data_IF_071260755871
#
_entry.id   IF_071260755871
#
_cell.length_a   1.000
_cell.length_b   1.000
_cell.length_c   1.000
_cell.angle_alpha   90.00
_cell.angle_beta   90.00
_cell.angle_gamma   90.00
#
_symmetry.space_group_name_H-M   'P 1'
#
loop_
_entity.id
_entity.type
_entity.pdbx_description
1 polymer ?
#
# COMPACT_ATOMS: atom_id res chain seq x y z
N UNK A 1 48.25 36.86 -25.31
CA UNK A 1 46.96 36.62 -24.76
C UNK A 1 47.14 35.35 -24.89
N UNK A 2 46.97 34.81 -23.54
CA UNK A 2 46.46 33.08 -22.51
C UNK A 2 44.65 32.69 -23.06
N UNK A 3 44.14 32.82 -23.64
CA UNK A 3 42.53 31.98 -23.22
C UNK A 3 42.74 30.96 -22.60
N UNK A 4 42.76 30.95 -21.05
CA UNK A 4 42.49 30.12 -19.95
C UNK A 4 40.96 29.84 -20.33
N UNK A 5 40.50 28.51 -21.48
CA UNK A 5 39.14 27.89 -21.29
C UNK A 5 38.90 26.95 -19.54
N UNK A 6 38.11 28.30 -19.12
CA UNK A 6 38.01 27.57 -17.65
C UNK A 6 36.96 26.59 -17.58
N UNK A 7 36.67 25.36 -17.26
CA UNK A 7 36.94 23.94 -17.22
C UNK A 7 35.21 24.14 -16.81
N UNK A 8 34.26 24.25 -17.57
CA UNK A 8 32.47 24.16 -17.57
C UNK A 8 32.14 22.75 -17.64
N UNK A 9 32.60 21.73 -16.41
CA UNK A 9 32.29 20.04 -16.07
C UNK A 9 31.11 20.92 -15.78
N UNK A 10 30.09 21.03 -16.27
CA UNK A 10 28.48 20.86 -15.98
C UNK A 10 28.30 19.44 -15.27
N UNK A 11 28.98 19.04 -14.14
CA UNK A 11 28.50 18.30 -13.65
C UNK A 11 27.02 17.88 -13.71
N UNK A 12 26.39 16.99 -14.96
CA UNK A 12 24.94 16.67 -14.80
C UNK A 12 25.16 16.16 -13.70
N UNK A 13 24.40 16.49 -12.37
CA UNK A 13 23.68 15.82 -11.45
C UNK A 13 22.71 15.39 -12.40
N UNK A 14 23.03 13.95 -13.04
CA UNK A 14 22.00 12.93 -13.20
C UNK A 14 22.00 11.95 -11.74
N UNK A 15 21.21 12.97 -11.22
CA UNK A 15 20.64 12.55 -9.84
C UNK A 15 20.10 11.11 -10.36
N UNK A 16 21.28 10.06 -9.92
CA UNK A 16 20.62 8.59 -10.21
C UNK A 16 19.35 8.55 -9.12
N UNK A 17 18.15 8.91 -9.98
CA UNK A 17 16.84 7.87 -8.98
C UNK A 17 17.45 6.51 -9.26
N UNK A 18 18.42 6.26 -8.11
CA UNK A 18 18.33 4.82 -7.86
C UNK A 18 16.80 4.68 -7.06
N UNK A 19 16.48 4.06 -8.63
CA UNK A 19 14.80 2.75 -7.84
C UNK A 19 15.47 2.28 -6.82
N UNK A 20 14.92 3.05 -5.98
CA UNK A 20 15.00 2.11 -4.41
C UNK A 20 14.43 1.02 -4.68
N UNK A 21 15.20 0.13 -5.47
CA UNK A 21 14.47 -1.62 -5.16
C UNK A 21 13.34 -2.21 -4.47
N UNK A 22 12.33 -2.24 -4.54
CA UNK A 22 11.25 -1.95 -3.88
C UNK A 22 11.07 -3.57 -3.22
N UNK A 23 12.00 -4.01 -2.07
CA UNK A 23 12.27 -5.32 -1.49
C UNK A 23 10.98 -5.64 -0.93
N UNK A 24 10.23 -6.96 -0.96
CA UNK A 24 9.18 -7.47 -0.51
C UNK A 24 10.05 -7.67 1.06
N UNK A 25 9.22 -7.44 2.52
CA UNK A 25 9.26 -8.40 3.51
C UNK A 25 10.42 -9.37 3.46
N UNK A 26 11.36 -9.68 4.01
CA UNK A 26 12.10 -10.99 4.07
C UNK A 26 11.78 -12.24 4.42
N UNK A 27 11.67 -13.10 4.37
CA UNK A 27 11.48 -14.74 4.74
C UNK A 27 9.77 -14.52 4.58
N UNK A 28 8.94 -14.09 3.69
CA UNK A 28 7.78 -13.92 3.69
C UNK A 28 6.89 -15.15 3.90
N UNK A 29 6.07 -15.45 4.87
CA UNK A 29 5.02 -16.05 5.03
C UNK A 29 3.61 -16.07 5.16
N UNK A 30 3.25 -16.96 4.00
CA UNK A 30 1.85 -16.33 3.61
C UNK A 30 0.57 -16.69 4.78
N UNK A 31 1.14 -18.27 5.35
CA UNK A 31 0.52 -18.82 6.39
C UNK A 31 -0.16 -17.86 7.17
N UNK A 32 1.43 -17.34 7.88
CA UNK A 32 0.94 -16.34 9.06
C UNK A 32 0.68 -15.29 8.36
N UNK A 33 0.39 -14.38 7.52
CA UNK A 33 -0.31 -13.74 6.74
C UNK A 33 -1.38 -13.37 6.64
N UNK A 34 -2.27 -14.39 6.09
CA UNK A 34 -3.23 -14.88 6.33
C UNK A 34 -4.17 -14.63 7.71
N UNK A 35 -5.66 -14.14 7.46
CA UNK A 35 -6.89 -14.21 8.36
C UNK A 35 -6.92 -12.65 7.98
N UNK A 36 -7.71 -11.76 9.75
CA UNK A 36 -8.20 -10.60 9.37
C UNK A 36 -7.38 -9.24 9.86
N UNK A 37 -7.53 -8.41 9.06
CA UNK A 37 -6.94 -6.78 8.72
C UNK A 37 -7.43 -6.16 8.87
N UNK A 38 -7.18 -4.59 9.12
CA UNK A 38 -7.68 -3.93 9.42
C UNK A 38 -7.15 -2.33 8.91
N UNK A 39 -7.49 -2.06 7.50
CA UNK A 39 -7.03 -1.07 7.19
C UNK A 39 -6.78 0.11 7.92
N UNK A 40 -5.86 0.26 8.51
CA UNK A 40 -6.29 1.71 9.35
C UNK A 40 -5.13 3.13 9.20
N UNK A 41 -4.64 2.99 7.71
CA UNK A 41 -3.41 4.01 6.88
C UNK A 41 -3.59 4.33 5.68
N UNK A 42 -3.95 4.99 4.78
CA UNK A 42 -3.76 4.94 3.36
C UNK A 42 -3.08 6.29 2.85
N UNK A 43 -1.92 5.91 2.10
CA UNK A 43 -1.33 7.10 1.30
C UNK A 43 -2.02 7.02 -0.09
N UNK A 44 -2.29 7.96 -0.63
CA UNK A 44 -3.25 7.97 -2.20
C UNK A 44 -3.46 9.54 -2.98
N UNK A 45 -3.18 9.69 -3.87
CA UNK A 45 -3.11 10.91 -4.37
C UNK A 45 -3.24 10.78 -5.76
N UNK A 46 -4.30 10.02 -6.12
CA UNK A 46 -5.37 9.91 -7.12
C UNK A 46 -6.12 11.08 -7.30
N UNK A 47 -6.64 11.89 -8.32
CA UNK A 47 -6.96 13.26 -8.38
C UNK A 47 -8.56 12.30 -8.25
N UNK A 48 -8.97 11.68 -8.96
CA UNK A 48 -10.61 10.65 -8.67
C UNK A 48 -10.58 10.09 -7.12
N UNK A 49 -9.33 10.30 -6.36
CA UNK A 49 -9.69 9.50 -4.83
C UNK A 49 -10.11 10.76 -3.93
N UNK A 50 -9.59 12.46 -4.23
CA UNK A 50 -9.09 13.52 -3.74
C UNK A 50 -10.99 13.61 -2.80
N UNK A 51 -11.84 13.60 -3.60
CA UNK A 51 -13.16 13.93 -2.92
C UNK A 51 -13.91 12.68 -1.82
N UNK A 52 -13.30 11.67 -1.91
CA UNK A 52 -13.59 10.80 -0.89
C UNK A 52 -12.50 10.55 0.32
N UNK A 53 -11.25 11.16 0.69
CA UNK A 53 -10.35 11.23 1.77
C UNK A 53 -11.02 11.80 3.49
N UNK A 54 -11.89 12.53 3.08
CA UNK A 54 -12.69 12.92 4.08
C UNK A 54 -13.36 11.86 4.75
N UNK A 55 -14.55 11.09 3.88
CA UNK A 55 -15.29 10.03 3.67
C UNK A 55 -14.62 8.42 4.05
N UNK A 56 -12.70 8.55 4.31
CA UNK A 56 -12.27 7.17 4.68
C UNK A 56 -12.64 6.84 5.77
N UNK A 57 -13.18 5.87 5.79
CA UNK A 57 -13.06 4.85 7.24
C UNK A 57 -11.93 3.94 7.00
N UNK A 58 -11.35 3.49 8.84
CA UNK A 58 -10.94 2.40 8.58
C UNK A 58 -11.91 1.07 7.94
N UNK A 59 -11.13 0.26 7.38
CA UNK A 59 -11.81 -0.68 6.58
C UNK A 59 -11.53 -2.27 7.20
N UNK A 60 -12.30 -3.36 7.39
CA UNK A 60 -11.75 -4.68 7.24
C UNK A 60 -10.97 -5.82 6.23
N UNK A 61 -10.69 -6.73 6.55
CA UNK A 61 -10.27 -7.51 5.11
C UNK A 61 -9.92 -9.10 5.67
N UNK A 62 -10.15 -10.12 5.34
CA UNK A 62 -9.76 -11.17 5.41
C UNK A 62 -9.00 -11.72 3.92
N UNK A 63 -7.74 -11.81 4.70
CA UNK A 63 -6.21 -12.70 3.75
C UNK A 63 -6.76 -14.00 3.99
N UNK A 64 -7.13 -14.63 2.54
CA UNK A 64 -7.52 -16.07 2.51
C UNK A 64 -5.90 -16.73 1.83
N UNK A 65 -5.02 -16.92 2.35
CA UNK A 65 -3.94 -18.82 1.39
C UNK A 65 -4.27 -18.98 0.81
N UNK A 66 -4.51 -19.26 -0.76
CA UNK A 66 -4.83 -20.58 -1.60
C UNK A 66 -3.74 -21.65 -1.40
N UNK A 67 -4.07 -22.93 -1.77
CA UNK A 67 -2.92 -24.04 -1.94
C UNK A 67 -2.15 -24.38 -3.11
N UNK A 68 -2.84 -23.37 -4.22
CA UNK A 68 -1.43 -22.84 -5.13
C UNK A 68 -0.18 -21.51 -4.66
N UNK A 69 -0.82 -21.13 -3.45
CA UNK A 69 -0.09 -19.64 -3.15
C UNK A 69 -0.32 -18.69 -3.82
N UNK A 70 -1.94 -18.47 -4.21
CA UNK A 70 -2.30 -16.80 -4.73
C UNK A 70 -3.05 -16.51 -2.87
N UNK A 71 -3.69 -15.16 -3.13
CA UNK A 71 -4.31 -15.02 -2.30
C UNK A 71 -5.91 -14.26 -2.27
N UNK A 72 -6.91 -14.92 -2.07
CA UNK A 72 -8.36 -13.98 -2.09
C UNK A 72 -8.67 -12.95 -0.63
N UNK A 73 -8.61 -12.03 -1.30
CA UNK A 73 -8.46 -10.79 -0.20
C UNK A 73 -10.24 -10.34 -0.14
N UNK A 74 -11.26 -10.49 1.00
CA UNK A 74 -11.98 -9.70 0.81
C UNK A 74 -12.09 -8.64 1.81
N UNK A 75 -12.95 -7.51 1.38
CA UNK A 75 -12.66 -6.02 1.77
C UNK A 75 -14.12 -5.94 2.07
N UNK A 76 -14.27 -5.19 3.22
CA UNK A 76 -15.82 -4.26 3.95
C UNK A 76 -15.25 -2.78 3.99
N UNK A 77 -15.63 -1.99 3.03
CA UNK A 77 -15.48 -0.60 3.29
C UNK A 77 -17.02 0.03 3.62
N UNK A 78 -16.63 1.03 4.54
CA UNK A 78 -17.85 1.74 4.60
C UNK A 78 -17.91 3.09 3.85
N UNK A 79 -19.09 2.85 3.30
CA UNK A 79 -19.36 4.10 2.57
C UNK A 79 -20.58 4.99 2.75
N UNK A 80 -20.54 6.33 2.15
CA UNK A 80 -22.19 7.21 2.41
C UNK A 80 -23.11 6.19 1.91
N UNK A 81 -23.32 5.25 1.28
CA UNK A 81 -23.82 4.01 0.50
C UNK A 81 -23.98 3.13 1.48
N UNK A 82 -23.58 2.77 2.37
CA UNK A 82 -23.50 1.40 3.10
C UNK A 82 -22.20 0.79 2.81
N UNK A 83 -22.16 -0.45 3.67
CA UNK A 83 -21.10 -1.26 3.33
C UNK A 83 -21.29 -1.89 2.32
N UNK A 84 -19.61 -2.00 1.97
CA UNK A 84 -19.39 -2.45 0.35
C UNK A 84 -18.64 -3.44 0.27
N UNK A 85 -18.57 -4.64 0.11
CA UNK A 85 -17.93 -5.53 -0.40
C UNK A 85 -16.98 -5.77 -1.64
N UNK A 86 -16.14 -5.53 -1.62
CA UNK A 86 -14.35 -5.77 -2.62
C UNK A 86 -14.30 -6.80 -2.66
N UNK A 87 -13.93 -7.54 -3.60
CA UNK A 87 -12.88 -9.40 -3.49
C UNK A 87 -11.92 -8.62 -4.48
N UNK A 88 -10.90 -9.32 -3.76
CA UNK A 88 -9.92 -9.28 -5.00
C UNK A 88 -9.37 -10.70 -4.92
N UNK A 89 -8.84 -11.15 -5.98
CA UNK A 89 -7.89 -12.10 -6.09
C UNK A 89 -6.35 -11.84 -6.94
N UNK A 90 -5.48 -12.18 -5.92
CA UNK A 90 -4.15 -11.62 -6.04
C UNK A 90 -3.25 -13.20 -6.35
N UNK A 91 -2.73 -13.02 -7.61
CA UNK A 91 -1.68 -14.01 -7.75
C UNK A 91 -0.41 -13.94 -7.57
N UNK A 92 0.40 -15.21 -7.29
CA UNK A 92 1.60 -15.13 -6.77
C UNK A 92 2.29 -15.02 -7.93
N UNK A 93 3.69 -14.64 -7.44
CA UNK A 93 4.77 -14.09 -7.64
C UNK A 93 6.50 -15.21 -7.18
N UNK A 94 7.22 -15.13 -8.53
CA UNK A 94 8.17 -16.01 -7.86
C UNK A 94 8.67 -15.52 -6.75
N UNK A 95 8.71 -14.13 -6.37
CA UNK A 95 8.92 -13.71 -5.41
C UNK A 95 8.24 -13.87 -4.05
N UNK A 96 8.56 -14.17 -3.06
CA UNK A 96 7.56 -13.97 -1.89
C UNK A 96 7.27 -13.09 -1.03
N UNK A 97 5.97 -12.61 -1.07
CA UNK A 97 5.40 -10.83 -0.92
C UNK A 97 5.24 -9.77 -1.73
N UNK A 98 5.21 -10.70 -2.74
CA UNK A 98 4.73 -9.97 -4.11
C UNK A 98 3.86 -10.98 -5.08
N UNK A 99 2.32 -9.64 -5.39
CA UNK A 99 1.91 -10.69 -5.88
C UNK A 99 1.27 -9.71 -7.22
N UNK A 100 0.22 -9.88 -8.01
CA UNK A 100 -0.60 -9.67 -8.73
C UNK A 100 -1.37 -9.64 -9.14
N UNK A 101 -2.47 -8.80 -9.50
CA UNK A 101 -3.89 -8.77 -9.47
C UNK A 101 -4.10 -8.02 -11.13
N UNK A 102 -5.44 -7.90 -11.56
CA UNK A 102 -5.93 -7.27 -12.18
C UNK A 102 -7.01 -6.20 -11.70
N UNK A 103 -6.91 -4.65 -12.11
CA UNK A 103 -7.77 -3.80 -11.68
C UNK A 103 -8.55 -3.28 -12.79
N UNK A 104 -9.84 -3.98 -12.25
CA UNK A 104 -11.03 -3.48 -13.24
C UNK A 104 -11.36 -2.24 -13.42
N UNK A 105 -10.86 -1.12 -12.23
CA UNK A 105 -10.96 0.49 -12.28
C UNK A 105 -9.96 0.90 -13.30
N UNK A 106 -8.59 0.43 -13.75
CA UNK A 106 -7.60 1.11 -14.33
C UNK A 106 -7.68 0.47 -15.52
N UNK A 107 -8.48 -1.04 -15.76
CA UNK A 107 -8.20 -1.81 -16.69
C UNK A 107 -7.05 -2.39 -16.81
N UNK A 108 -5.72 -2.47 -16.23
CA UNK A 108 -4.33 -3.13 -15.95
C UNK A 108 -3.95 -3.92 -14.90
N UNK A 109 -2.80 -5.00 -15.23
CA UNK A 109 -2.36 -5.82 -14.23
C UNK A 109 -1.43 -4.77 -13.15
N UNK A 110 -1.65 -5.11 -11.82
CA UNK A 110 -1.00 -4.33 -10.70
C UNK A 110 -0.43 -5.32 -9.79
N UNK A 111 1.30 -4.44 -9.41
CA UNK A 111 1.67 -5.30 -8.46
C UNK A 111 1.51 -5.04 -7.22
N UNK A 112 1.59 -6.12 -5.71
CA UNK A 112 1.39 -5.72 -5.09
C UNK A 112 2.72 -6.35 -4.35
N UNK A 113 3.19 -5.36 -3.49
CA UNK A 113 4.89 -5.64 -2.35
C UNK A 113 4.53 -5.49 -1.02
N UNK A 114 4.33 -6.71 -0.37
CA UNK A 114 4.37 -6.70 1.73
C UNK A 114 5.71 -6.10 1.71
N UNK A 115 6.06 -4.94 2.00
CA UNK A 115 7.30 -4.43 2.45
C UNK A 115 7.46 -4.71 3.62
N UNK A 116 6.76 -4.69 4.94
CA UNK A 116 7.40 -4.74 5.92
C UNK A 116 6.00 -5.43 6.83
N UNK A 117 6.36 -6.46 7.83
CA UNK A 117 5.10 -6.87 8.78
C UNK A 117 5.89 -8.10 9.57
N UNK A 118 5.59 -7.75 10.93
CA UNK A 118 5.55 -8.89 12.22
C UNK A 118 4.26 -9.76 12.59
N UNK A 119 3.76 -9.66 11.40
CA UNK A 119 2.17 -10.95 11.27
C UNK A 119 1.39 -10.52 11.71
N UNK A 120 1.69 -9.84 13.50
CA UNK A 120 0.56 -10.17 14.20
C UNK A 120 0.23 -8.83 15.17
N UNK A 121 0.72 -7.60 14.33
CA UNK A 121 0.08 -6.24 14.88
C UNK A 121 0.21 -5.74 13.71
N UNK A 122 1.27 -5.69 12.84
CA UNK A 122 1.05 -4.90 11.39
C UNK A 122 1.50 -5.04 10.29
N UNK A 123 0.98 -4.81 8.95
CA UNK A 123 1.96 -4.86 7.75
C UNK A 123 1.83 -3.65 6.89
N UNK A 124 2.88 -2.85 6.62
CA UNK A 124 2.86 -1.74 5.92
C UNK A 124 2.71 -2.82 4.08
N UNK A 125 1.79 -2.63 2.97
CA UNK A 125 2.16 -3.29 1.68
C UNK A 125 1.56 -1.85 0.58
N UNK A 126 2.73 -1.99 -0.38
CA UNK A 126 2.84 -0.97 -1.15
C UNK A 126 2.09 -1.50 -2.81
N UNK A 127 1.62 -0.58 -3.43
CA UNK A 127 0.61 -1.15 -4.52
C UNK A 127 1.20 -0.61 -5.57
N UNK A 128 1.51 -1.23 -6.67
CA UNK A 128 2.23 -0.55 -7.75
C UNK A 128 3.58 0.32 -7.91
N UNK A 129 4.25 -0.58 -7.93
CA UNK A 129 6.11 -0.42 -7.42
C UNK A 129 6.11 0.78 -7.88
N UNK A 130 6.27 0.72 -9.09
CA UNK A 130 6.60 1.99 -10.22
C UNK A 130 5.79 3.28 -9.84
N UNK A 131 6.31 4.65 -9.03
CA UNK A 131 5.28 5.41 -8.82
C UNK A 131 4.93 5.91 -9.99
N UNK A 132 3.28 6.22 -9.70
CA UNK A 132 2.40 6.44 -10.64
C UNK A 132 1.28 7.46 -9.31
N UNK A 133 0.78 8.37 -9.82
CA UNK A 133 -0.08 9.28 -8.69
C UNK A 133 -1.53 8.61 -8.86
N UNK A 134 -1.86 8.18 -9.76
CA UNK A 134 -3.31 7.66 -9.94
C UNK A 134 -3.31 5.91 -9.49
N UNK A 135 -1.96 4.94 -9.76
CA UNK A 135 -2.19 3.57 -9.13
C UNK A 135 -1.45 3.38 -7.73
N UNK A 136 -0.67 4.16 -7.50
CA UNK A 136 0.41 3.56 -6.55
C UNK A 136 0.15 4.23 -5.67
N UNK A 137 -0.28 3.37 -3.99
CA UNK A 137 -0.77 3.12 -2.85
C UNK A 137 0.11 2.63 -2.03
N UNK A 138 0.34 3.40 -0.83
CA UNK A 138 0.47 2.90 0.56
C UNK A 138 -0.30 2.58 1.58
N UNK A 139 -0.60 0.89 1.92
CA UNK A 139 -1.63 0.45 2.95
C UNK A 139 -0.95 0.16 4.72
N UNK A 140 -1.38 1.10 5.42
CA UNK A 140 -1.31 0.66 6.81
C UNK A 140 -2.43 -0.60 7.50
N UNK A 141 -1.76 -1.79 7.51
CA UNK A 141 -2.72 -2.74 8.37
C UNK A 141 -2.43 -3.07 9.94
N UNK A 142 -3.46 -3.29 10.68
CA UNK A 142 -3.24 -3.44 11.59
C UNK A 142 -4.12 -5.10 12.09
N UNK A 143 -3.91 -5.77 12.68
CA UNK A 143 -5.10 -6.38 13.30
C UNK A 143 -5.69 -6.29 14.17
N UNK A 144 -5.81 -5.34 14.85
CA UNK A 144 -6.74 -4.31 15.42
C UNK A 144 -6.80 -2.70 14.87
N UNK A 145 -7.96 -2.50 15.26
CA UNK A 145 -8.54 -0.80 14.73
C UNK A 145 -7.49 0.34 14.72
N UNK A 146 -6.53 -0.30 16.01
CA UNK A 146 -5.70 1.02 16.65
C UNK A 146 -4.35 0.13 16.60
N UNK A 147 -3.03 1.03 15.88
CA UNK A 147 -2.02 0.60 16.23
C UNK A 147 -1.07 1.65 16.71
N UNK A 148 0.11 1.12 17.37
CA UNK A 148 1.10 1.40 18.24
C UNK A 148 1.30 3.37 17.40
N UNK A 149 1.96 4.14 17.71
CA UNK A 149 2.72 5.38 17.16
C UNK A 149 3.64 5.11 16.61
N UNK A 150 4.57 4.10 17.03
CA UNK A 150 5.94 3.95 16.13
C UNK A 150 5.60 3.34 14.60
N UNK A 151 4.48 2.41 14.83
CA UNK A 151 3.86 2.01 13.22
C UNK A 151 3.65 2.85 12.48
N UNK A 152 2.59 3.90 13.12
CA UNK A 152 1.92 4.62 12.26
C UNK A 152 3.40 5.50 11.90
N UNK A 153 4.54 5.72 12.64
CA UNK A 153 5.37 6.60 12.19
C UNK A 153 6.46 6.25 10.88
N UNK A 154 6.26 4.69 11.15
CA UNK A 154 7.01 4.17 10.02
C UNK A 154 6.25 4.05 8.69
N UNK A 155 5.14 3.97 8.93
CA UNK A 155 3.78 4.16 7.51
C UNK A 155 4.41 5.11 7.10
N UNK A 156 3.96 6.63 7.72
CA UNK A 156 4.20 7.76 7.43
C UNK A 156 5.65 8.18 6.14
N UNK A 157 6.59 7.14 7.66
CA UNK A 157 8.01 7.72 6.90
C UNK A 157 8.33 7.02 5.32
N UNK A 158 7.68 5.51 5.05
CA UNK A 158 7.79 4.91 4.21
C UNK A 158 7.07 5.20 2.96
N UNK A 159 5.50 6.25 3.02
CA UNK A 159 4.59 7.20 2.13
C UNK A 159 5.33 8.27 1.57
N UNK A 160 6.54 8.83 2.18
CA UNK A 160 6.84 10.09 2.02
C UNK A 160 8.42 9.32 1.23
N UNK A 161 9.21 8.21 2.01
CA UNK A 161 9.86 7.90 0.88
C UNK A 161 9.68 7.52 -0.64
N UNK A 162 8.04 7.29 -0.91
CA UNK A 162 7.46 6.92 -1.86
C UNK A 162 7.27 7.82 -2.89
N UNK A 163 7.26 9.19 -2.12
CA UNK A 163 7.22 10.49 -3.26
C UNK A 163 5.40 10.75 -2.24
N UNK A 164 5.23 10.59 -1.60
CA UNK A 164 3.77 11.34 -1.02
C UNK A 164 3.50 12.32 -0.43
N UNK A 165 3.03 13.04 -0.50
CA UNK A 165 2.70 14.08 0.31
C UNK A 165 2.33 14.00 1.72
N UNK A 166 2.57 14.92 2.38
CA UNK A 166 1.76 14.80 3.90
C UNK A 166 0.34 14.56 3.67
N UNK A 167 0.12 15.39 2.78
CA UNK A 167 -1.87 15.87 2.60
C UNK A 167 -2.31 14.32 2.08
N UNK A 168 -2.00 13.87 1.49
CA UNK A 168 -2.52 12.80 1.09
C UNK A 168 -1.94 11.34 1.22
N UNK A 169 -1.56 11.65 3.25
CA UNK A 169 -1.10 10.39 3.61
C UNK A 169 -2.18 10.33 4.84
N UNK A 170 -3.14 9.21 5.42
CA UNK A 170 -4.50 9.07 5.70
C UNK A 170 -4.13 8.36 6.88
N UNK A 171 -4.95 8.98 7.99
CA UNK A 171 -4.97 7.80 8.98
C UNK A 171 -6.66 7.84 9.29
N UNK A 172 -7.19 7.33 8.95
CA UNK A 172 -8.99 7.51 8.74
C UNK A 172 -9.67 6.74 10.29
N UNK A 173 -9.92 7.56 10.92
CA UNK A 173 -11.18 7.17 11.83
C UNK A 173 -11.81 5.59 11.86
N UNK A 174 -12.52 4.72 12.75
CA UNK A 174 -12.73 3.20 12.38
C UNK A 174 -14.23 3.48 12.24
N UNK A 175 -14.51 2.40 11.06
CA UNK A 175 -15.85 2.25 11.20
C UNK A 175 -16.74 1.12 12.03
N UNK A 176 -17.77 2.32 12.55
CA UNK A 176 -18.63 1.54 13.64
C UNK A 176 -19.46 0.43 13.30
N UNK A 177 -20.03 0.46 12.00
CA UNK A 177 -20.72 -0.45 11.12
C UNK A 177 -20.47 -1.31 10.05
N UNK A 178 -19.30 -1.75 9.91
CA UNK A 178 -19.08 -2.46 8.35
C UNK A 178 -17.89 -3.33 8.94
N UNK A 179 -18.17 -4.71 8.87
CA UNK A 179 -17.90 -5.70 9.50
C UNK A 179 -18.49 -7.01 8.66
N UNK A 180 -17.37 -7.94 8.43
CA UNK A 180 -17.98 -9.58 8.00
C UNK A 180 -18.97 -10.02 9.02
N UNK A 181 -20.45 -9.20 8.81
CA UNK A 181 -21.41 -10.13 9.83
C UNK A 181 -21.18 -11.82 9.91
N UNK A 182 -20.91 -11.88 10.81
CA UNK A 182 -20.89 -13.19 11.19
C UNK A 182 -22.79 -13.48 11.28
N UNK A 183 -23.09 -14.30 10.25
CA UNK A 183 -24.11 -15.73 10.59
C UNK A 183 -23.37 -16.30 11.25
#
# INVERSE_FOLDING_TARGET
>A
MRTTVVAVVMVIFCVMMADADVKPQRDFNLQRFAGKWYRVGLAYDSASFVPFRDKLKASMGIVTALPNGDVNLTMWDATPLGCQVMVYNYEKTNVPGQFTYFSTRHNMVKDITVMDTNYTEYAVVLKHKVFNREYTQVALYGRTQTVRNEVINKFKAFALSQGFSRGSILTPPPAENCSSRSG
#
